data_IF_859227438082
#
_entry.id   IF_859227438082
#
_cell.length_a   1.000
_cell.length_b   1.000
_cell.length_c   1.000
_cell.angle_alpha   90.00
_cell.angle_beta   90.00
_cell.angle_gamma   90.00
#
_symmetry.space_group_name_H-M   'P 1'
#
loop_
_entity.id
_entity.type
_entity.pdbx_description
1 polymer ?
#
# COMPACT_ATOMS: atom_id res chain seq x y z
N UNK A 1 -38.71 27.73 -18.24
CA UNK A 1 -38.66 27.03 -18.75
C UNK A 1 -37.06 26.50 -18.06
N UNK A 2 -37.23 25.35 -17.80
CA UNK A 2 -35.62 25.04 -17.02
C UNK A 2 -34.71 24.79 -18.35
N UNK A 3 -33.28 24.99 -17.33
CA UNK A 3 -32.08 24.26 -17.98
C UNK A 3 -31.34 24.67 -16.47
N UNK A 4 -31.17 23.73 -15.42
CA UNK A 4 -30.64 23.26 -15.09
C UNK A 4 -29.38 22.94 -15.50
N UNK A 5 -28.16 23.47 -15.66
CA UNK A 5 -26.80 22.92 -16.14
C UNK A 5 -26.46 22.14 -14.57
N UNK A 6 -26.82 20.94 -14.64
CA UNK A 6 -25.67 20.04 -13.62
C UNK A 6 -24.34 20.31 -14.32
N UNK A 7 -23.48 21.04 -13.03
CA UNK A 7 -22.06 20.81 -12.76
C UNK A 7 -22.19 19.69 -12.21
N UNK A 8 -21.67 18.70 -13.49
CA UNK A 8 -20.78 17.65 -12.98
C UNK A 8 -19.12 18.57 -12.66
N UNK A 9 -18.94 18.35 -11.36
CA UNK A 9 -17.71 18.52 -10.40
C UNK A 9 -16.87 17.34 -11.44
N UNK A 10 -16.25 17.07 -12.25
CA UNK A 10 -15.41 16.30 -12.94
C UNK A 10 -14.16 16.37 -12.25
N UNK A 11 -13.55 15.82 -10.80
CA UNK A 11 -13.12 16.11 -10.28
C UNK A 11 -11.88 15.69 -11.22
N UNK A 12 -11.01 16.17 -11.90
CA UNK A 12 -9.66 15.83 -12.68
C UNK A 12 -8.86 14.76 -11.73
N UNK A 13 -8.94 14.09 -11.55
CA UNK A 13 -8.08 13.59 -10.09
C UNK A 13 -6.68 12.85 -10.69
N UNK A 14 -5.68 13.47 -10.73
CA UNK A 14 -4.25 13.76 -11.28
C UNK A 14 -3.58 11.98 -10.81
N UNK A 15 -2.96 11.74 -11.66
CA UNK A 15 -1.80 10.33 -11.89
C UNK A 15 -1.32 10.57 -10.39
N UNK A 16 -1.08 9.44 -9.34
CA UNK A 16 -0.92 9.68 -8.15
C UNK A 16 0.90 9.52 -8.88
N UNK A 17 1.66 10.23 -8.27
CA UNK A 17 3.35 10.41 -8.53
C UNK A 17 3.67 9.50 -7.09
N UNK A 18 4.56 8.49 -7.33
CA UNK A 18 4.77 7.43 -6.50
C UNK A 18 5.66 7.69 -6.08
N UNK A 19 5.92 8.21 -4.43
CA UNK A 19 6.78 8.46 -3.75
C UNK A 19 7.52 7.42 -2.99
N UNK A 20 8.44 7.40 -3.15
CA UNK A 20 9.98 6.37 -2.23
C UNK A 20 9.81 6.88 -0.77
N UNK A 21 9.22 5.96 0.31
CA UNK A 21 9.33 6.25 1.33
C UNK A 21 10.91 5.68 1.64
N UNK A 22 11.74 4.72 1.16
CA UNK A 22 12.89 4.52 1.09
C UNK A 22 14.17 4.72 0.90
N UNK A 23 13.57 5.93 0.55
CA UNK A 23 15.08 7.12 -0.37
C UNK A 23 15.76 7.04 0.84
N UNK A 24 15.67 7.35 1.78
CA UNK A 24 16.19 7.76 2.97
C UNK A 24 17.46 6.43 3.24
N UNK A 25 17.04 5.44 3.34
CA UNK A 25 18.09 3.73 3.25
C UNK A 25 18.94 3.77 2.37
N UNK A 26 18.88 4.36 1.25
CA UNK A 26 20.06 4.61 0.23
C UNK A 26 21.13 4.86 0.75
N UNK A 27 21.61 5.85 1.62
CA UNK A 27 22.64 6.26 2.19
C UNK A 27 23.19 4.79 3.13
N UNK A 28 22.43 4.01 3.72
CA UNK A 28 22.53 2.88 4.75
C UNK A 28 23.10 1.43 3.50
N UNK A 29 22.03 1.81 2.58
CA UNK A 29 23.03 0.43 1.47
C UNK A 29 24.34 0.84 0.81
N UNK A 30 24.69 2.17 0.41
CA UNK A 30 26.18 2.66 -0.38
C UNK A 30 27.13 2.55 1.46
N UNK A 31 26.79 2.63 2.64
CA UNK A 31 27.71 2.64 3.70
C UNK A 31 28.07 1.44 4.02
N UNK A 32 27.16 0.21 3.50
CA UNK A 32 27.28 -1.22 4.40
C UNK A 32 28.71 -2.04 3.49
N UNK A 33 28.41 -1.39 2.19
CA UNK A 33 29.62 -1.93 1.03
C UNK A 33 31.26 -1.75 1.90
N UNK A 34 31.65 -0.39 1.91
CA UNK A 34 32.93 -0.10 1.95
C UNK A 34 33.17 -0.75 3.38
N UNK A 35 32.57 -1.05 4.52
CA UNK A 35 32.47 -1.33 5.64
C UNK A 35 32.98 -2.80 5.50
N UNK A 36 32.10 -3.44 4.45
CA UNK A 36 32.40 -4.62 4.45
C UNK A 36 33.87 -5.43 4.21
N UNK A 37 34.27 -4.38 2.80
CA UNK A 37 35.62 -4.54 2.08
C UNK A 37 36.78 -4.32 3.04
N UNK A 38 36.54 -3.05 4.15
CA UNK A 38 37.35 -2.88 5.05
C UNK A 38 37.44 -3.84 5.98
N UNK A 39 36.42 -4.59 6.43
CA UNK A 39 36.10 -6.03 7.10
C UNK A 39 36.79 -6.94 6.25
N UNK A 40 36.56 -7.12 5.45
CA UNK A 40 37.16 -8.42 4.89
C UNK A 40 38.87 -7.98 4.05
N UNK A 41 39.52 -7.05 3.86
CA UNK A 41 40.56 -6.57 3.71
C UNK A 41 41.65 -7.03 4.63
N UNK A 42 40.73 -6.64 6.46
CA UNK A 42 42.09 -7.03 6.97
C UNK A 42 42.29 -8.49 7.54
N UNK A 43 40.91 -9.25 6.85
CA UNK A 43 41.43 -10.99 7.08
C UNK A 43 41.74 -11.71 5.81
N UNK A 44 41.72 -11.01 4.38
CA UNK A 44 42.15 -11.55 3.44
C UNK A 44 42.97 -10.93 2.59
N UNK A 45 43.06 -9.81 2.93
CA UNK A 45 44.17 -9.13 2.21
C UNK A 45 43.48 -8.21 0.74
N UNK A 46 44.49 -7.08 0.50
CA UNK A 46 43.84 -6.09 -0.71
C UNK A 46 43.33 -6.90 -1.36
N UNK A 47 43.52 -8.07 -2.47
CA UNK A 47 43.03 -8.50 -3.58
C UNK A 47 41.40 -9.31 -3.18
N UNK A 48 42.18 -10.37 -2.73
CA UNK A 48 40.75 -11.10 -2.40
C UNK A 48 40.04 -10.91 -1.28
N UNK A 49 40.32 -9.97 -0.58
CA UNK A 49 39.48 -9.77 1.07
C UNK A 49 38.25 -8.56 0.37
N UNK A 50 38.87 -7.60 -0.45
CA UNK A 50 38.17 -6.23 -1.60
C UNK A 50 36.74 -6.88 -2.06
N UNK A 51 37.39 -8.14 -2.96
CA UNK A 51 36.13 -8.81 -3.98
C UNK A 51 35.50 -9.54 -3.16
N UNK A 52 35.58 -10.34 -2.16
CA UNK A 52 34.98 -10.83 -1.26
C UNK A 52 33.70 -9.98 -0.28
N UNK A 53 34.31 -8.83 0.20
CA UNK A 53 33.66 -8.14 0.72
C UNK A 53 32.67 -7.21 0.05
N UNK A 54 33.05 -6.53 -1.60
CA UNK A 54 32.03 -6.26 -2.03
C UNK A 54 31.23 -7.01 -2.65
N UNK A 55 31.26 -8.17 -2.77
CA UNK A 55 29.74 -9.22 -3.24
C UNK A 55 29.34 -9.25 -1.93
N UNK A 56 30.08 -9.64 -0.69
CA UNK A 56 29.14 -9.94 0.47
C UNK A 56 28.79 -8.84 0.88
N UNK A 57 29.23 -7.72 1.12
CA UNK A 57 28.24 -6.18 1.02
C UNK A 57 27.44 -5.73 0.56
N UNK A 58 27.42 -5.96 -0.83
CA UNK A 58 26.19 -5.68 -1.94
C UNK A 58 25.18 -6.54 -1.36
N UNK A 59 24.74 -7.64 -1.19
CA UNK A 59 24.07 -9.08 -0.68
C UNK A 59 23.52 -8.70 0.54
N UNK A 60 24.51 -7.64 1.91
CA UNK A 60 23.63 -7.79 3.13
C UNK A 60 23.25 -6.57 2.78
N UNK A 61 23.75 -5.42 2.45
CA UNK A 61 22.52 -4.31 1.82
C UNK A 61 21.31 -4.28 1.03
N UNK A 62 21.38 -5.10 0.24
CA UNK A 62 20.06 -6.21 -0.54
C UNK A 62 19.21 -6.39 0.23
N UNK A 63 19.57 -7.68 1.16
CA UNK A 63 19.01 -8.10 2.01
C UNK A 63 18.34 -7.20 3.48
N UNK A 64 19.18 -6.42 3.82
CA UNK A 64 18.77 -5.06 5.08
C UNK A 64 17.54 -4.66 4.73
N UNK A 65 18.10 -3.93 3.43
CA UNK A 65 16.69 -3.04 2.41
C UNK A 65 15.37 -3.40 2.38
N UNK A 66 15.65 -4.61 1.52
CA UNK A 66 14.27 -5.40 1.66
C UNK A 66 13.83 -6.04 3.14
N UNK A 67 14.36 -6.45 3.66
CA UNK A 67 13.81 -7.07 5.22
C UNK A 67 13.19 -5.70 6.06
N UNK A 68 13.95 -4.57 6.00
CA UNK A 68 12.83 -3.55 6.56
C UNK A 68 11.76 -2.98 5.56
N UNK A 69 11.87 -2.53 4.82
CA UNK A 69 10.79 -2.53 3.35
C UNK A 69 9.59 -3.60 4.06
N UNK A 70 9.97 -5.08 4.40
CA UNK A 70 9.18 -5.95 4.12
C UNK A 70 8.66 -5.87 6.12
N UNK A 71 9.27 -5.28 6.69
CA UNK A 71 8.55 -5.03 7.65
C UNK A 71 7.72 -4.10 8.32
N UNK A 72 7.88 -2.94 7.16
CA UNK A 72 7.25 -1.94 7.19
C UNK A 72 5.61 -2.51 6.76
N UNK A 73 5.83 -2.97 5.51
CA UNK A 73 4.66 -3.29 4.39
C UNK A 73 3.56 -4.34 5.35
N UNK A 74 4.11 -5.44 6.58
CA UNK A 74 3.67 -5.72 7.32
C UNK A 74 3.09 -4.96 8.35
N UNK A 75 3.74 -4.12 9.18
CA UNK A 75 2.96 -2.79 9.95
C UNK A 75 1.96 -1.72 9.13
N UNK A 76 2.19 -2.13 7.56
CA UNK A 76 1.13 -1.37 7.40
C UNK A 76 -0.33 -2.45 6.98
N UNK A 77 0.07 -3.57 6.80
CA UNK A 77 -0.58 -4.34 6.28
C UNK A 77 -1.64 -5.41 7.82
N UNK A 78 -1.26 -4.82 8.81
CA UNK A 78 -1.32 -5.42 10.52
C UNK A 78 -2.08 -4.38 10.97
N UNK A 79 -2.01 -2.76 10.60
CA UNK A 79 -3.14 -1.81 10.97
C UNK A 79 -4.53 -2.06 11.06
N UNK A 80 -5.21 -1.95 12.16
CA UNK A 80 -6.23 -1.93 12.39
C UNK A 80 -6.38 -0.34 12.68
N UNK A 81 -7.67 -0.16 11.55
CA UNK A 81 -8.04 1.42 11.70
C UNK A 81 -9.66 1.00 12.25
N UNK A 82 -9.96 1.76 12.76
CA UNK A 82 -12.00 2.46 13.04
C UNK A 82 -12.36 2.47 12.09
N UNK A 83 -13.48 1.73 12.50
CA UNK A 83 -15.05 2.14 11.77
C UNK A 83 -16.03 3.02 11.98
N UNK A 84 -16.48 3.95 11.29
CA UNK A 84 -17.68 4.89 11.74
C UNK A 84 -18.90 4.51 12.07
N UNK A 85 -19.02 3.14 11.17
CA UNK A 85 -20.03 2.48 11.42
C UNK A 85 -19.93 0.95 11.15
N UNK A 86 -20.84 -0.20 11.37
CA UNK A 86 -20.75 -1.59 10.97
C UNK A 86 -21.16 -1.63 9.54
N UNK A 87 -20.26 -1.81 8.54
CA UNK A 87 -20.80 -2.24 7.62
C UNK A 87 -20.10 -3.79 6.69
N UNK A 88 -21.38 -4.49 5.86
CA UNK A 88 -21.27 -5.43 5.49
C UNK A 88 -19.87 -5.16 4.08
N UNK A 89 -19.24 -6.53 3.33
CA UNK A 89 -18.68 -6.52 2.60
C UNK A 89 -19.45 -5.72 1.03
N UNK A 90 -20.76 -6.57 0.75
CA UNK A 90 -21.48 -6.16 0.19
C UNK A 90 -22.01 -4.95 0.01
N UNK A 91 -22.13 -3.69 1.59
CA UNK A 91 -22.41 -2.50 2.02
C UNK A 91 -21.32 -1.79 1.09
N UNK A 92 -20.19 -1.82 1.51
CA UNK A 92 -19.03 -0.97 1.52
C UNK A 92 -18.37 -1.39 0.24
N UNK A 93 -18.71 -2.77 -0.83
CA UNK A 93 -18.45 -2.61 -2.30
C UNK A 93 -19.58 -1.79 -2.81
N UNK A 94 -20.94 -1.71 -2.66
CA UNK A 94 -21.97 -0.69 -3.40
C UNK A 94 -21.16 0.68 -3.41
N UNK A 95 -20.70 1.03 -1.88
CA UNK A 95 -20.40 2.13 -1.85
C UNK A 95 -19.11 2.45 -2.89
N UNK A 96 -18.15 1.73 -2.53
CA UNK A 96 -16.86 1.98 -3.20
C UNK A 96 -16.81 1.58 -4.49
N UNK A 97 -17.21 0.95 -5.18
CA UNK A 97 -17.90 0.73 -6.47
C UNK A 97 -17.88 2.41 -7.31
N UNK A 98 -18.98 3.24 -6.68
CA UNK A 98 -18.73 4.38 -7.34
C UNK A 98 -17.54 5.08 -7.25
N UNK A 99 -16.23 5.01 -6.31
CA UNK A 99 -15.14 5.41 -6.50
C UNK A 99 -14.46 5.36 -7.96
N UNK A 100 -14.55 6.53 -8.70
CA UNK A 100 -13.57 6.62 -10.22
C UNK A 100 -12.48 7.16 -9.57
N UNK A 101 -11.62 6.49 -9.69
CA UNK A 101 -10.12 7.52 -10.32
C UNK A 101 -9.37 6.52 -11.07
N UNK A 102 -8.07 7.23 -11.50
CA UNK A 102 -7.65 6.92 -13.06
C UNK A 102 -6.71 5.37 -12.55
N UNK A 103 -5.71 6.14 -11.43
CA UNK A 103 -4.86 4.81 -10.64
C UNK A 103 -5.88 3.35 -10.06
N UNK A 104 -7.04 4.06 -9.67
CA UNK A 104 -7.53 2.92 -9.03
C UNK A 104 -9.12 2.03 -9.92
N UNK A 105 -8.84 0.57 -9.52
CA UNK A 105 -10.13 -0.14 -9.93
C UNK A 105 -10.72 -0.95 -8.69
N UNK A 106 -12.03 -0.78 -8.20
CA UNK A 106 -12.65 -1.46 -7.36
C UNK A 106 -13.10 -2.65 -8.00
N UNK A 107 -12.96 -3.90 -7.31
CA UNK A 107 -13.23 -5.15 -7.55
C UNK A 107 -13.79 -6.04 -6.48
N UNK A 108 -14.54 -6.62 -6.88
CA UNK A 108 -15.49 -7.80 -6.24
C UNK A 108 -14.35 -8.97 -5.69
N UNK A 109 -13.87 -8.83 -4.81
CA UNK A 109 -13.33 -10.54 -4.75
C UNK A 109 -14.01 -11.76 -3.85
N UNK A 110 -13.49 -12.51 -3.72
CA UNK A 110 -14.54 -13.32 -2.60
C UNK A 110 -14.83 -12.84 -1.20
N UNK A 111 -15.75 -12.82 -1.32
CA UNK A 111 -16.42 -12.02 0.16
C UNK A 111 -15.79 -10.84 0.45
N UNK A 112 -15.16 -9.99 -0.18
CA UNK A 112 -14.19 -8.88 -0.07
C UNK A 112 -13.85 -8.11 -0.84
N UNK A 113 -13.90 -6.52 -0.49
CA UNK A 113 -13.50 -5.32 -1.60
C UNK A 113 -12.14 -5.85 -1.39
N UNK A 114 -11.83 -4.89 -2.77
CA UNK A 114 -10.49 -5.06 -3.62
C UNK A 114 -10.12 -3.74 -3.98
N UNK A 115 -9.09 -3.15 -3.92
CA UNK A 115 -8.73 -2.24 -4.83
C UNK A 115 -7.52 -2.55 -5.57
N UNK A 116 -7.27 -2.08 -6.47
CA UNK A 116 -6.07 -2.35 -7.70
C UNK A 116 -6.05 -1.28 -8.17
N UNK A 117 -4.43 -1.29 -7.30
CA UNK A 117 -3.90 0.16 -7.64
C UNK A 117 -3.06 0.29 -9.01
N UNK A 118 -2.70 1.29 -9.98
CA UNK A 118 -1.92 0.76 -11.61
C UNK A 118 -1.94 -0.33 -12.24
N UNK A 119 -2.73 -1.55 -11.23
CA UNK A 119 -2.86 -2.80 -12.45
C UNK A 119 -1.65 -3.08 -11.94
N UNK A 120 -0.87 -2.69 -10.61
CA UNK A 120 0.31 -3.71 -9.90
C UNK A 120 0.21 -4.11 -8.52
N UNK A 121 -1.01 -3.81 -7.75
CA UNK A 121 -1.02 -4.02 -6.31
C UNK A 121 -2.41 -4.46 -5.92
N UNK A 122 -2.99 -4.91 -5.96
CA UNK A 122 -4.17 -5.28 -5.00
C UNK A 122 -4.43 -4.82 -3.25
N UNK A 123 -4.90 -4.92 -3.06
CA UNK A 123 -4.92 -3.60 -1.65
C UNK A 123 -6.13 -4.22 -0.98
N UNK A 124 -6.32 -5.71 -0.54
CA UNK A 124 -8.14 -6.48 -0.32
C UNK A 124 -8.07 -5.41 1.72
N UNK A 125 -9.47 -5.17 1.44
CA UNK A 125 -10.34 -4.67 2.92
C UNK A 125 -10.25 -5.98 3.30
N UNK A 126 -10.22 -5.79 4.78
CA UNK A 126 -10.54 -6.57 5.95
C UNK A 126 -10.86 -6.00 6.72
N UNK A 127 -12.73 -6.80 7.28
CA UNK A 127 -13.19 -5.91 8.22
C UNK A 127 -13.67 -6.90 9.12
N UNK A 128 -12.91 -6.61 10.88
CA UNK A 128 -13.31 -7.13 11.99
C UNK A 128 -14.29 -6.46 12.37
N UNK A 129 -16.30 -7.44 12.57
CA UNK A 129 -17.22 -6.68 12.84
C UNK A 129 -16.96 -6.89 14.02
N UNK A 130 -16.33 -7.63 15.30
CA UNK A 130 -16.36 -7.58 16.54
C UNK A 130 -15.73 -6.71 17.13
N UNK A 131 -14.74 -6.29 16.46
CA UNK A 131 -13.78 -4.80 16.93
C UNK A 131 -13.91 -3.39 16.15
N UNK A 132 -14.78 -3.29 15.29
CA UNK A 132 -15.65 -2.75 14.78
C UNK A 132 -14.70 -1.80 13.70
N UNK A 133 -13.25 -2.53 13.75
CA UNK A 133 -12.45 -1.96 12.60
C UNK A 133 -11.92 -2.57 11.15
N UNK A 134 -11.05 -2.37 10.36
CA UNK A 134 -10.83 -3.06 9.46
C UNK A 134 -9.17 -2.96 9.03
N UNK A 135 -8.51 -3.44 8.09
CA UNK A 135 -7.42 -3.61 7.78
C UNK A 135 -7.05 -3.80 6.51
N UNK A 136 -5.96 -3.34 5.80
CA UNK A 136 -5.80 -2.89 3.93
C UNK A 136 -4.39 -4.24 3.85
N UNK A 137 -4.64 -5.20 3.57
CA UNK A 137 -4.03 -6.53 3.32
C UNK A 137 -3.03 -5.96 1.58
N UNK A 138 -2.16 -5.35 1.66
CA UNK A 138 -1.39 -5.05 0.34
C UNK A 138 -0.30 -5.79 -0.85
N UNK A 139 -0.82 -6.67 -1.62
CA UNK A 139 -0.24 -7.56 -2.15
C UNK A 139 0.20 -7.20 -3.75
N UNK A 140 1.02 -8.02 -4.51
CA UNK A 140 1.60 -7.77 -5.68
C UNK A 140 0.49 -8.71 -6.51
N UNK A 141 0.08 -8.28 -7.54
CA UNK A 141 -0.57 -9.23 -8.56
C UNK A 141 0.71 -9.96 -9.01
N UNK A 142 0.05 -11.11 -9.57
CA UNK A 142 1.16 -12.61 -9.64
C UNK A 142 2.31 -11.90 -10.80
N UNK A 143 1.47 -11.36 -11.98
CA UNK A 143 1.99 -10.70 -13.25
C UNK A 143 3.65 -10.00 -12.78
N UNK A 144 2.91 -8.54 -11.63
CA UNK A 144 3.70 -8.15 -11.18
C UNK A 144 4.80 -8.06 -10.36
N UNK A 145 4.71 -9.34 -9.72
CA UNK A 145 5.26 -9.81 -8.67
C UNK A 145 6.55 -10.59 -9.22
N UNK A 146 6.40 -11.44 -10.37
CA UNK A 146 6.95 -11.87 -11.53
C UNK A 146 8.22 -10.97 -12.05
N UNK A 147 7.58 -9.81 -12.67
CA UNK A 147 8.54 -8.71 -13.33
C UNK A 147 9.20 -7.60 -12.54
N UNK A 148 8.99 -8.06 -10.63
CA UNK A 148 9.38 -7.20 -9.87
C UNK A 148 9.93 -8.11 -9.30
N UNK A 149 10.66 -9.01 -8.98
CA UNK A 149 11.69 -10.09 -8.57
C UNK A 149 12.61 -9.60 -7.85
N UNK A 150 13.20 -8.61 -8.19
CA UNK A 150 14.09 -7.90 -7.46
C UNK A 150 13.84 -6.74 -6.91
N UNK A 151 14.32 -6.46 -5.70
CA UNK A 151 13.93 -5.43 -4.87
C UNK A 151 12.19 -5.82 -4.93
N UNK A 152 11.58 -6.30 -4.88
CA UNK A 152 10.15 -6.77 -4.90
C UNK A 152 9.62 -5.83 -3.44
N UNK A 153 10.16 -6.20 -2.16
CA UNK A 153 9.78 -6.23 -0.67
C UNK A 153 9.44 -4.18 -1.04
N UNK A 154 10.73 -3.83 -1.52
CA UNK A 154 10.85 -2.28 -1.55
C UNK A 154 9.44 -2.10 -2.30
N UNK A 155 9.46 -2.15 -3.67
CA UNK A 155 8.54 -2.10 -4.58
C UNK A 155 6.74 -1.92 -4.32
N UNK A 156 6.54 -2.59 -3.56
CA UNK A 156 5.38 -3.60 -2.88
C UNK A 156 4.93 -2.43 -1.73
N UNK A 157 5.90 -2.19 -1.16
CA UNK A 157 6.14 -1.56 0.09
C UNK A 157 5.85 0.27 -0.48
N UNK A 158 6.39 0.48 -1.33
CA UNK A 158 6.42 1.89 -2.61
C UNK A 158 4.84 2.16 -2.72
N UNK A 159 4.36 0.98 -3.43
CA UNK A 159 2.62 1.12 -4.06
C UNK A 159 1.29 0.82 -2.85
N UNK A 160 2.05 0.18 -1.90
CA UNK A 160 1.18 0.29 -0.46
C UNK A 160 0.86 1.42 0.35
N UNK A 161 2.52 1.66 0.42
CA UNK A 161 2.55 3.44 1.23
C UNK A 161 1.47 4.36 0.75
N UNK A 162 1.63 4.64 -1.03
CA UNK A 162 1.19 5.68 -1.65
C UNK A 162 -0.61 5.73 -1.55
N UNK A 163 -0.35 4.26 -1.92
CA UNK A 163 -2.41 3.54 -1.72
C UNK A 163 -3.32 3.43 -0.27
N UNK A 164 -2.43 3.23 0.46
CA UNK A 164 -3.23 3.66 2.03
C UNK A 164 -4.28 4.83 1.82
N UNK A 165 -3.52 5.67 2.16
CA UNK A 165 -4.49 6.93 2.62
C UNK A 165 -5.38 7.10 1.88
N UNK A 166 -5.24 6.88 0.33
CA UNK A 166 -6.70 7.12 -0.16
C UNK A 166 -7.34 6.23 0.13
N UNK A 167 -7.21 4.70 0.12
CA UNK A 167 -8.17 3.54 0.52
C UNK A 167 -8.46 3.81 1.84
N UNK A 168 -7.87 4.28 3.07
CA UNK A 168 -8.39 5.03 4.27
C UNK A 168 -9.37 5.65 4.20
N UNK A 169 -9.17 6.80 3.25
CA UNK A 169 -10.36 8.14 2.77
C UNK A 169 -11.56 7.67 1.99
N UNK A 170 -11.34 6.76 1.02
CA UNK A 170 -12.64 5.75 0.61
C UNK A 170 -13.27 5.39 1.80
N UNK A 171 -12.81 4.27 2.18
CA UNK A 171 -13.41 3.49 4.02
C UNK A 171 -14.09 4.19 4.62
N UNK A 172 -13.23 5.24 4.91
CA UNK A 172 -13.56 6.21 6.02
C UNK A 172 -15.26 6.91 5.96
N UNK A 173 -14.73 7.77 4.68
CA UNK A 173 -16.02 7.99 4.10
C UNK A 173 -17.12 7.45 3.60
N UNK A 174 -17.13 5.67 3.29
CA UNK A 174 -18.14 4.69 2.66
C UNK A 174 -18.56 4.87 4.04
N UNK A 175 -17.80 4.59 5.62
CA UNK A 175 -18.69 4.05 6.83
C UNK A 175 -19.54 5.00 7.13
N UNK A 176 -18.51 6.42 6.94
CA UNK A 176 -19.77 7.91 7.88
C UNK A 176 -20.54 7.95 6.88
N UNK A 177 -20.91 7.58 5.20
CA UNK A 177 -21.82 8.19 4.80
C UNK A 177 -22.97 7.30 5.04
N UNK A 178 -23.00 5.78 5.54
CA UNK A 178 -24.07 4.95 5.77
C UNK A 178 -24.46 5.08 7.20
N UNK A 179 -23.37 5.62 8.00
CA UNK A 179 -23.90 5.87 9.58
C UNK A 179 -24.95 7.15 9.45
N UNK A 180 -24.57 8.52 8.52
CA UNK A 180 -25.66 9.43 8.18
C UNK A 180 -26.46 8.50 8.18
N UNK A 181 -26.86 8.27 7.03
CA UNK A 181 -28.19 7.75 6.26
C UNK A 181 -29.17 6.78 7.24
N UNK A 182 -28.58 6.26 8.21
CA UNK A 182 -29.22 5.10 9.31
C UNK A 182 -29.45 6.12 10.12
N UNK A 183 -29.39 7.20 10.33
CA UNK A 183 -29.21 8.24 11.17
C UNK A 183 -30.64 8.84 10.60
N UNK A 184 -30.55 9.26 9.96
CA UNK A 184 -32.07 9.96 8.92
C UNK A 184 -32.90 8.58 8.85
N UNK A 185 -32.75 7.45 8.54
CA UNK A 185 -34.22 6.84 8.65
C UNK A 185 -34.54 6.95 9.60
N UNK A 186 -33.76 6.13 11.14
CA UNK A 186 -34.41 6.67 12.74
C UNK A 186 -35.23 8.16 12.96
N UNK A 187 -34.59 9.36 12.30
CA UNK A 187 -35.50 9.96 12.77
C UNK A 187 -36.79 10.31 12.20
N UNK A 188 -37.06 9.76 10.64
CA UNK A 188 -38.24 9.96 10.30
C UNK A 188 -38.82 8.31 10.45
N UNK A 189 -38.53 7.67 11.18
CA UNK A 189 -40.27 6.83 11.68
C UNK A 189 -40.03 6.72 13.29
#
# INVERSE_FOLDING_TARGET
MTNSVSEKHTFVQELIVLENPMKGYRKWYYSIIPVSCISFMIIGGMGFGLFIGFIIGWALAYMIVNGIAGVRLLKLNFANHPMSALITNEQLYERLGTFAHPDFTVEKGMGRVRFVFKNKTVHTIWLDEKKQTYSVISKFKKKSMITNRHNSGIKEYIHAYNANPIIQNAVNSATLSFKKQEATILQKA
#
